data_IF_048025037635
#
_entry.id   IF_048025037635
#
_cell.length_a   1.000
_cell.length_b   1.000
_cell.length_c   1.000
_cell.angle_alpha   90.00
_cell.angle_beta   90.00
_cell.angle_gamma   90.00
#
_symmetry.space_group_name_H-M   'P 1'
#
loop_
_entity.id
_entity.type
_entity.pdbx_description
1 polymer ?
#
# COMPACT_ATOMS: atom_id res chain seq x y z
N UNK A 1 20.51 5.72 -25.27
CA UNK A 1 21.23 5.29 -23.67
C UNK A 1 22.88 6.11 -24.36
N UNK A 2 23.40 5.90 -25.01
CA UNK A 2 25.05 6.60 -24.97
C UNK A 2 25.10 8.07 -24.18
N UNK A 3 23.62 8.57 -24.21
CA UNK A 3 23.69 10.19 -23.75
C UNK A 3 22.97 10.43 -22.05
N UNK A 4 22.71 9.31 -21.33
CA UNK A 4 22.33 9.34 -20.22
C UNK A 4 23.48 9.86 -18.84
N UNK A 5 23.18 10.60 -18.27
CA UNK A 5 23.84 11.01 -17.25
C UNK A 5 23.47 10.87 -16.66
N UNK A 6 24.08 11.24 -14.54
CA UNK A 6 23.45 11.19 -13.48
C UNK A 6 23.12 12.31 -13.36
N UNK A 7 21.14 12.39 -13.27
CA UNK A 7 21.01 14.07 -13.19
C UNK A 7 20.66 14.17 -11.76
N UNK A 8 20.55 13.60 -10.42
CA UNK A 8 20.62 13.48 -9.48
C UNK A 8 20.79 12.39 -8.74
N UNK A 9 20.76 12.48 -7.17
CA UNK A 9 20.34 11.26 -6.74
C UNK A 9 20.17 11.74 -4.82
N UNK A 10 19.08 10.87 -4.58
CA UNK A 10 18.63 11.11 -3.35
C UNK A 10 18.72 9.61 -2.03
N UNK A 11 19.26 10.27 -1.26
CA UNK A 11 19.57 9.38 -0.19
C UNK A 11 18.36 9.36 0.97
N UNK A 12 17.36 7.75 0.80
CA UNK A 12 16.82 7.61 2.05
C UNK A 12 17.17 7.26 3.56
N UNK A 13 16.54 8.07 4.34
CA UNK A 13 17.58 7.30 5.60
C UNK A 13 16.86 5.94 5.97
N UNK A 14 17.23 5.39 5.39
CA UNK A 14 17.09 3.58 6.19
C UNK A 14 18.20 2.57 4.95
N UNK A 15 18.68 1.68 6.03
CA UNK A 15 20.04 0.92 5.69
C UNK A 15 19.00 -0.46 4.73
N UNK A 16 17.99 -0.31 4.82
CA UNK A 16 17.29 -1.58 3.93
C UNK A 16 16.85 -1.49 2.67
N UNK A 17 17.25 -2.53 1.64
CA UNK A 17 16.76 -2.89 0.51
C UNK A 17 15.27 -1.87 0.41
N UNK A 18 15.38 -1.46 -0.87
CA UNK A 18 14.37 -0.58 -2.08
C UNK A 18 13.40 -1.57 -2.89
N UNK A 19 12.45 -1.92 -2.34
CA UNK A 19 11.51 -2.96 -2.97
C UNK A 19 10.22 -2.48 -3.63
N UNK A 20 10.27 -0.75 -3.68
CA UNK A 20 9.11 -0.03 -4.05
C UNK A 20 9.62 0.67 -5.62
N UNK A 21 7.97 -0.02 -6.34
CA UNK A 21 8.51 1.09 -7.69
C UNK A 21 7.85 2.18 -8.24
N UNK A 22 8.79 3.31 -7.91
CA UNK A 22 8.49 5.13 -8.04
C UNK A 22 7.19 4.82 -9.04
N UNK A 23 6.12 6.10 -9.16
CA UNK A 23 5.01 6.75 -9.70
C UNK A 23 5.79 7.81 -9.69
N UNK A 24 5.35 8.63 -11.02
CA UNK A 24 5.76 9.84 -11.19
C UNK A 24 4.48 10.21 -11.96
N UNK A 25 4.23 11.69 -11.01
CA UNK A 25 3.18 12.42 -11.72
C UNK A 25 3.25 13.84 -11.60
N UNK A 26 3.20 14.74 -12.94
CA UNK A 26 3.14 16.78 -13.17
C UNK A 26 4.59 16.80 -12.22
N UNK A 27 5.78 15.88 -12.64
CA UNK A 27 6.78 16.11 -12.48
C UNK A 27 7.06 16.24 -10.76
N UNK A 28 6.41 15.09 -10.15
CA UNK A 28 6.76 15.00 -8.77
C UNK A 28 6.80 12.83 -8.51
N UNK A 29 7.84 12.56 -8.18
CA UNK A 29 8.11 11.00 -7.71
C UNK A 29 7.61 11.02 -6.44
N UNK A 30 6.80 9.65 -6.21
CA UNK A 30 6.19 9.49 -5.19
C UNK A 30 6.44 8.08 -5.02
N UNK A 31 7.37 7.84 -3.67
CA UNK A 31 8.51 6.41 -3.40
C UNK A 31 8.20 6.11 -2.06
N UNK A 32 7.38 4.79 -2.26
CA UNK A 32 7.30 3.68 -0.66
C UNK A 32 8.98 3.32 0.19
N UNK A 33 9.02 3.74 0.80
CA UNK A 33 10.30 2.52 1.67
C UNK A 33 9.67 1.73 2.64
N UNK A 34 11.00 1.22 3.31
CA UNK A 34 10.62 0.56 4.42
C UNK A 34 9.92 1.28 5.29
N UNK A 35 9.24 0.50 6.69
CA UNK A 35 8.25 0.72 7.36
C UNK A 35 7.55 1.45 7.09
N UNK A 36 6.70 1.48 5.43
CA UNK A 36 5.72 2.43 5.45
C UNK A 36 5.86 4.00 5.28
N UNK A 37 7.49 4.03 5.04
CA UNK A 37 7.55 5.75 5.07
C UNK A 37 7.13 5.69 3.44
N UNK A 38 6.37 7.14 3.31
CA UNK A 38 6.30 7.69 1.68
C UNK A 38 7.07 8.96 1.71
N UNK A 39 7.70 8.79 0.41
CA UNK A 39 8.62 10.30 -0.04
C UNK A 39 7.88 10.65 -1.65
N UNK A 40 7.56 12.15 -1.37
CA UNK A 40 7.50 13.23 -2.90
C UNK A 40 8.55 13.48 -3.11
N UNK A 41 9.66 13.51 -4.32
CA UNK A 41 10.47 14.18 -4.44
C UNK A 41 10.11 14.76 -5.79
N UNK A 42 11.18 16.12 -6.09
CA UNK A 42 10.74 16.58 -7.08
C UNK A 42 12.05 16.06 -8.20
N UNK A 43 10.69 15.29 -8.97
CA UNK A 43 11.87 14.64 -10.44
C UNK A 43 12.64 15.58 -11.34
N UNK A 44 12.58 16.41 -11.38
CA UNK A 44 13.47 17.73 -12.00
C UNK A 44 14.94 17.57 -10.97
N UNK A 45 14.62 17.52 -9.69
CA UNK A 45 16.27 18.39 -8.97
C UNK A 45 16.88 17.25 -8.03
N UNK A 46 15.94 16.58 -7.75
CA UNK A 46 15.75 15.22 -6.69
C UNK A 46 15.69 16.20 -5.26
N UNK A 47 14.91 17.14 -4.88
CA UNK A 47 14.84 17.43 -3.95
C UNK A 47 13.53 16.88 -3.18
N UNK A 48 13.69 16.95 -1.96
CA UNK A 48 12.37 16.10 -1.73
C UNK A 48 11.20 17.65 -0.96
N UNK A 49 10.04 17.05 -1.05
CA UNK A 49 8.84 18.30 -1.09
C UNK A 49 7.89 17.79 -0.01
N UNK A 50 7.88 16.26 0.70
CA UNK A 50 7.38 15.88 1.82
C UNK A 50 7.57 14.41 2.51
N UNK A 51 7.56 14.06 3.60
CA UNK A 51 7.72 12.64 3.36
C UNK A 51 6.92 12.10 4.86
N UNK A 52 5.92 11.29 4.24
CA UNK A 52 4.71 10.47 5.23
C UNK A 52 5.48 9.66 6.30
N UNK A 53 5.61 9.55 7.63
CA UNK A 53 5.78 8.53 8.15
C UNK A 53 4.34 7.74 8.46
N UNK A 54 4.24 6.25 8.22
CA UNK A 54 2.99 5.75 8.88
C UNK A 54 3.16 5.38 10.61
N UNK A 55 4.12 5.45 11.07
CA UNK A 55 4.63 5.33 12.75
C UNK A 55 4.13 3.75 12.58
N UNK A 56 4.68 2.81 12.14
CA UNK A 56 4.38 1.25 12.23
C UNK A 56 5.64 0.90 13.90
N UNK A 57 4.77 0.26 14.50
CA UNK A 57 5.16 0.03 15.68
C UNK A 57 6.14 -1.19 15.23
N UNK A 58 7.50 -1.48 15.93
CA UNK A 58 8.61 -2.18 15.48
C UNK A 58 8.41 -3.51 16.12
N UNK A 59 7.65 -3.52 16.60
CA UNK A 59 6.89 -4.96 17.19
C UNK A 59 6.76 -5.92 15.93
N UNK A 60 5.85 -5.04 15.15
CA UNK A 60 4.94 -5.72 13.95
C UNK A 60 6.23 -6.51 13.00
N UNK A 61 7.18 -6.26 13.04
CA UNK A 61 8.32 -6.97 12.12
C UNK A 61 7.92 -8.26 11.88
N UNK A 62 7.67 -8.56 13.47
CA UNK A 62 7.65 -10.50 14.04
C UNK A 62 6.42 -10.52 13.07
N UNK A 63 5.97 -10.06 12.90
CA UNK A 63 4.32 -10.34 11.82
C UNK A 63 4.33 -10.40 9.95
N UNK A 64 5.96 -10.07 9.93
CA UNK A 64 6.24 -10.59 8.57
C UNK A 64 7.42 -11.41 8.07
N UNK A 65 7.50 -11.68 6.99
CA UNK A 65 8.58 -12.77 6.44
C UNK A 65 9.59 -12.35 6.20
N UNK A 66 9.30 -10.90 5.52
CA UNK A 66 10.61 -10.24 4.58
C UNK A 66 11.28 -9.12 4.73
N UNK A 67 10.84 -8.85 6.41
CA UNK A 67 11.02 -7.33 6.81
C UNK A 67 10.10 -5.98 6.95
N UNK A 68 10.60 -4.86 6.39
CA UNK A 68 9.25 -4.14 6.90
C UNK A 68 9.44 -3.15 5.25
N UNK A 69 9.23 -4.40 4.09
CA UNK A 69 9.10 -3.70 3.05
C UNK A 69 7.97 -2.96 3.03
N UNK A 70 7.90 -2.66 2.03
CA UNK A 70 6.83 -1.36 0.79
C UNK A 70 7.07 -1.45 -0.61
N UNK A 71 6.40 -2.11 -1.62
CA UNK A 71 6.33 -2.19 -2.96
C UNK A 71 5.49 -1.50 -3.55
N UNK A 72 5.45 -0.55 -3.13
CA UNK A 72 4.81 1.44 -3.53
C UNK A 72 3.55 1.93 -3.58
N UNK A 73 3.23 2.92 -4.09
CA UNK A 73 1.94 3.40 -3.76
C UNK A 73 1.34 3.42 -4.86
N UNK A 74 -0.12 3.96 -5.14
CA UNK A 74 -0.86 4.48 -5.85
C UNK A 74 -1.58 5.41 -6.11
N UNK A 75 -1.35 6.46 -7.07
CA UNK A 75 -2.21 7.87 -7.37
C UNK A 75 -3.38 7.78 -7.68
N UNK A 76 -4.41 8.33 -7.53
CA UNK A 76 -5.79 8.55 -7.84
C UNK A 76 -6.48 10.30 -7.68
N UNK A 77 -7.12 10.67 -8.61
CA UNK A 77 -7.70 12.12 -9.22
C UNK A 77 -8.70 11.86 -9.97
N UNK A 78 -9.34 12.34 -9.46
CA UNK A 78 -11.11 12.61 -9.88
C UNK A 78 -10.99 13.27 -11.52
N UNK A 79 -10.67 14.39 -11.50
CA UNK A 79 -10.19 15.51 -12.64
C UNK A 79 -9.27 16.21 -12.20
N UNK A 80 -8.93 17.27 -13.20
CA UNK A 80 -7.51 17.69 -13.34
C UNK A 80 -7.87 18.61 -12.17
N UNK A 81 -8.79 19.55 -11.57
CA UNK A 81 -9.21 20.39 -10.51
C UNK A 81 -9.24 19.96 -9.09
N UNK A 82 -9.26 18.18 -9.47
CA UNK A 82 -9.28 17.59 -7.85
C UNK A 82 -8.42 17.59 -7.55
N UNK A 83 -8.75 17.34 -5.92
CA UNK A 83 -7.05 16.70 -5.25
C UNK A 83 -6.74 15.92 -5.84
N UNK A 84 -5.07 15.34 -5.61
CA UNK A 84 -4.36 14.37 -6.40
C UNK A 84 -4.17 13.50 -5.14
N UNK A 85 -4.77 11.90 -5.33
CA UNK A 85 -4.46 11.01 -3.59
C UNK A 85 -3.39 10.56 -3.80
N UNK A 86 -2.34 10.02 -2.91
CA UNK A 86 -1.53 9.13 -2.68
C UNK A 86 -2.13 7.42 -1.78
N UNK A 87 -1.97 6.57 -2.13
CA UNK A 87 -2.75 5.56 -1.50
C UNK A 87 -1.61 4.50 -0.87
N UNK A 88 -1.64 3.72 -0.24
CA UNK A 88 -0.30 2.61 0.12
C UNK A 88 -0.93 2.22 1.36
N UNK A 89 -0.34 0.75 1.34
CA UNK A 89 -0.71 -0.38 2.67
C UNK A 89 0.31 -0.18 3.47
N UNK A 90 0.47 0.00 4.84
CA UNK A 90 1.41 0.46 6.31
C UNK A 90 1.55 -1.23 6.55
N UNK A 91 2.66 -1.48 7.08
CA UNK A 91 3.19 -3.07 7.93
C UNK A 91 2.01 -3.60 8.38
N UNK A 92 1.65 -2.67 8.94
CA UNK A 92 0.83 -3.07 10.39
C UNK A 92 -0.69 -2.91 9.93
N UNK A 93 -1.10 -3.43 8.45
CA UNK A 93 -2.63 -3.48 7.90
C UNK A 93 -3.33 -2.64 7.37
N UNK A 94 -2.93 -1.39 7.80
CA UNK A 94 -3.81 -0.30 7.14
C UNK A 94 -3.68 0.12 6.09
N UNK A 95 -4.85 0.60 5.28
CA UNK A 95 -4.98 1.26 4.15
C UNK A 95 -4.80 2.96 4.51
N UNK A 96 -3.91 3.44 4.09
CA UNK A 96 -3.83 4.97 4.23
C UNK A 96 -3.74 5.86 2.78
N UNK A 97 -4.51 6.80 2.72
CA UNK A 97 -4.87 8.22 1.60
C UNK A 97 -4.14 9.15 2.25
N UNK A 98 -3.14 9.74 1.39
CA UNK A 98 -2.40 11.06 2.09
C UNK A 98 -2.74 11.95 0.85
N UNK A 99 -3.18 13.64 0.72
CA UNK A 99 -2.93 14.67 0.30
C UNK A 99 -1.36 14.46 -0.68
N UNK A 100 -1.16 14.21 -2.06
CA UNK A 100 -0.19 14.21 -2.94
C UNK A 100 0.41 15.88 -2.85
N UNK A 101 0.09 16.63 -2.39
CA UNK A 101 0.71 18.20 -2.43
C UNK A 101 1.24 18.30 -1.29
N UNK A 102 0.46 17.77 0.27
CA UNK A 102 0.74 18.25 1.60
C UNK A 102 1.55 17.21 2.07
N UNK A 103 1.38 15.66 1.86
CA UNK A 103 1.97 15.01 2.21
C UNK A 103 1.02 14.19 3.98
N UNK A 104 -0.30 15.44 4.05
CA UNK A 104 -1.33 15.27 5.06
C UNK A 104 -1.99 14.02 4.69
N UNK A 105 -2.34 13.00 5.92
CA UNK A 105 -3.25 12.42 5.88
C UNK A 105 -4.86 12.91 5.79
N UNK A 106 -5.80 12.11 4.55
CA UNK A 106 -6.52 12.22 4.23
C UNK A 106 -7.58 11.32 5.42
N UNK A 107 -7.14 10.04 5.07
CA UNK A 107 -7.74 8.73 5.99
C UNK A 107 -6.84 7.98 6.04
N UNK A 108 -7.48 7.14 7.22
CA UNK A 108 -6.92 5.90 7.68
C UNK A 108 -7.77 4.74 8.01
N UNK A 109 -7.37 3.64 7.34
CA UNK A 109 -8.66 2.51 7.63
C UNK A 109 -7.98 1.17 8.00
N UNK A 110 -7.85 0.26 9.10
CA UNK A 110 -7.78 -0.86 9.74
C UNK A 110 -8.19 -2.02 8.48
N UNK A 111 -7.15 -2.41 7.29
CA UNK A 111 -8.10 -3.02 6.01
C UNK A 111 -7.33 -4.18 6.84
N UNK A 112 -6.64 -4.86 7.76
CA UNK A 112 -6.41 -6.13 8.35
C UNK A 112 -6.87 -6.54 9.67
N UNK A 113 -7.22 -7.58 10.07
CA UNK A 113 -7.07 -8.03 11.28
C UNK A 113 -6.02 -7.29 12.09
N UNK A 114 -5.99 -7.03 13.55
CA UNK A 114 -5.31 -6.68 14.45
C UNK A 114 -4.73 -7.77 14.75
N UNK A 115 -5.21 -9.06 15.38
CA UNK A 115 -5.00 -10.23 15.74
C UNK A 115 -4.40 -11.05 14.58
N UNK A 116 -3.62 -12.04 14.88
CA UNK A 116 -2.76 -12.55 13.75
C UNK A 116 -1.55 -11.97 13.03
N UNK A 117 -0.98 -12.42 12.42
CA UNK A 117 0.03 -12.52 11.49
C UNK A 117 0.13 -11.73 10.21
N UNK A 118 -1.20 -10.72 10.08
CA UNK A 118 -1.46 -10.26 8.94
C UNK A 118 -0.23 -8.81 8.63
N UNK A 119 0.07 -8.13 7.58
CA UNK A 119 0.71 -7.12 7.43
C UNK A 119 0.08 -6.70 5.55
N UNK A 120 0.11 -5.88 5.23
CA UNK A 120 0.78 -5.34 3.96
C UNK A 120 1.56 -4.90 3.62
N UNK A 121 2.31 -5.49 2.62
CA UNK A 121 3.66 -5.14 2.10
C UNK A 121 3.32 -4.89 0.36
N UNK A 122 2.60 -5.50 -0.39
CA UNK A 122 2.20 -5.00 -1.63
C UNK A 122 1.42 -3.03 -2.01
N UNK A 123 1.74 -3.13 -3.22
CA UNK A 123 1.26 -1.56 -3.10
C UNK A 123 -0.62 -1.75 -4.09
N UNK A 124 -1.05 -0.91 -3.75
CA UNK A 124 -2.72 -0.90 -4.05
C UNK A 124 -2.68 -0.61 -5.58
N UNK A 125 -4.10 -0.98 -5.72
CA UNK A 125 -5.03 -0.71 -7.55
C UNK A 125 -5.32 -0.16 -7.09
N UNK A 126 -5.62 1.00 -8.23
CA UNK A 126 -6.93 2.33 -8.28
C UNK A 126 -7.89 1.29 -9.36
N UNK A 127 -9.38 1.25 -9.54
CA UNK A 127 -9.89 0.64 -10.27
C UNK A 127 -11.06 2.08 -10.21
N UNK A 128 -11.43 2.51 -11.23
CA UNK A 128 -11.85 3.85 -10.74
C UNK A 128 -12.31 4.60 -9.75
N UNK A 129 -13.10 4.62 -8.74
CA UNK A 129 -13.34 5.59 -7.56
C UNK A 129 -13.11 4.12 -6.52
N UNK A 130 -12.36 3.16 -6.59
CA UNK A 130 -11.98 2.41 -5.47
C UNK A 130 -10.25 1.93 -5.85
N UNK A 131 -10.20 1.94 -4.35
CA UNK A 131 -8.80 1.05 -4.16
C UNK A 131 -9.00 -0.01 -3.42
N UNK A 132 -8.04 -0.60 -4.37
CA UNK A 132 -8.07 -2.34 -4.07
C UNK A 132 -6.28 -2.95 -3.16
N UNK A 133 -6.59 -3.05 -2.67
CA UNK A 133 -5.44 -3.87 -1.46
C UNK A 133 -5.75 -5.17 -0.98
N UNK A 134 -4.39 -6.56 -1.49
CA UNK A 134 -4.81 -7.46 -0.51
C UNK A 134 -3.88 -7.47 1.07
N UNK A 135 -3.90 -8.73 1.55
CA UNK A 135 -3.16 -8.74 2.57
C UNK A 135 -1.78 -9.91 2.42
N UNK A 136 -1.14 -9.85 3.21
CA UNK A 136 0.36 -10.35 3.32
C UNK A 136 -0.58 -11.33 4.64
N UNK A 137 0.68 -12.41 4.87
CA UNK A 137 1.11 -13.14 6.17
C UNK A 137 0.49 -14.51 5.93
N UNK A 138 0.26 -14.88 4.60
CA UNK A 138 -0.35 -16.47 4.82
C UNK A 138 0.94 -17.84 5.01
N UNK A 139 2.00 -17.45 4.96
CA UNK A 139 3.29 -18.32 5.48
C UNK A 139 3.26 -18.37 6.54
N UNK A 140 2.39 -17.16 7.26
CA UNK A 140 2.20 -17.12 8.84
C UNK A 140 0.77 -17.60 9.38
N UNK A 141 -0.15 -18.42 8.55
CA UNK A 141 -1.47 -19.25 8.91
C UNK A 141 -2.37 -18.42 8.87
N UNK A 142 -2.40 -16.75 8.31
CA UNK A 142 -3.37 -16.05 7.91
C UNK A 142 -4.13 -16.66 7.02
N UNK A 143 -5.65 -16.25 6.78
CA UNK A 143 -6.75 -16.28 5.74
C UNK A 143 -6.06 -15.47 4.62
N UNK A 144 -6.09 -15.22 3.13
CA UNK A 144 -6.25 -14.49 1.70
C UNK A 144 -6.94 -13.81 1.91
N UNK A 145 -6.87 -12.68 0.89
CA UNK A 145 -8.39 -11.91 0.57
C UNK A 145 -7.67 -10.57 0.09
N UNK A 146 -8.87 -10.21 -0.85
CA UNK A 146 -8.83 -8.21 -1.10
C UNK A 146 -9.57 -7.85 -1.27
N UNK A 147 -9.51 -6.87 -0.90
CA UNK A 147 -10.68 -6.06 -0.70
C UNK A 147 -10.43 -4.32 -1.16
N UNK A 148 -11.44 -4.03 -1.35
CA UNK A 148 -11.83 -2.16 -2.22
C UNK A 148 -12.04 -1.81 -1.30
N UNK A 149 -11.53 -0.53 -1.35
CA UNK A 149 -12.27 0.89 -0.72
C UNK A 149 -12.45 1.77 -1.59
N UNK A 150 -13.39 2.68 -1.07
CA UNK A 150 -13.47 4.16 -1.70
C UNK A 150 -12.78 4.94 -1.50
N UNK A 151 -12.40 5.76 -2.47
CA UNK A 151 -10.93 6.49 -2.35
C UNK A 151 -11.23 8.02 -2.03
N UNK A 152 -12.72 8.22 -1.39
CA UNK A 152 -12.75 9.54 -0.96
C UNK A 152 -13.18 9.54 0.33
N UNK A 153 -13.35 7.97 0.87
CA UNK A 153 -13.64 8.20 2.11
C UNK A 153 -12.80 6.74 3.34
N UNK A 154 -12.33 6.08 2.36
CA UNK A 154 -12.09 4.41 3.04
C UNK A 154 -12.93 3.76 3.62
N UNK A 155 -14.02 3.87 3.29
CA UNK A 155 -15.29 2.78 3.44
C UNK A 155 -14.77 1.65 2.81
N UNK A 156 -15.05 0.34 3.04
CA UNK A 156 -14.70 -0.78 2.61
C UNK A 156 -16.14 -1.10 1.69
N UNK A 157 -15.88 -1.07 0.60
CA UNK A 157 -16.98 -1.62 -0.69
C UNK A 157 -17.76 -3.02 -1.05
N UNK A 158 -16.44 -4.25 -0.70
CA UNK A 158 -16.07 -5.42 -0.69
C UNK A 158 -15.16 -5.97 -0.30
N UNK A 159 -15.13 -7.38 0.17
CA UNK A 159 -13.61 -8.17 0.38
C UNK A 159 -14.24 -9.36 -0.53
N UNK A 160 -13.44 -9.83 -1.10
CA UNK A 160 -13.15 -11.24 -1.50
C UNK A 160 -11.99 -12.22 -1.30
N UNK A 161 -12.26 -13.34 -0.30
CA UNK A 161 -11.34 -14.70 -0.01
C UNK A 161 -10.84 -14.61 -0.81
N UNK A 162 -9.15 -15.05 -0.69
CA UNK A 162 -9.22 -15.87 -2.14
C UNK A 162 -8.54 -17.48 -1.46
N UNK A 163 -8.82 -17.57 -0.28
CA UNK A 163 -8.84 -18.86 0.07
C UNK A 163 -9.99 -19.12 0.96
N UNK A 164 -10.54 -20.62 1.04
CA UNK A 164 -11.70 -21.34 1.82
C UNK A 164 -11.60 -20.86 3.32
N UNK A 165 -12.43 -20.81 3.56
CA UNK A 165 -12.73 -20.50 5.55
C UNK A 165 -12.81 -21.65 6.05
N UNK A 166 -13.49 -22.48 6.85
CA UNK A 166 -13.46 -23.24 8.12
C UNK A 166 -14.53 -24.11 6.72
N UNK A 167 -13.94 -25.40 6.59
CA UNK A 167 -14.88 -26.26 6.04
C UNK A 167 -15.73 -27.10 6.40
N UNK A 168 -16.14 -26.82 7.81
CA UNK A 168 -17.31 -27.19 8.78
C UNK A 168 -18.05 -26.20 8.28
N UNK A 169 -18.09 -25.05 7.60
CA UNK A 169 -19.28 -23.58 7.60
C UNK A 169 -19.29 -23.60 6.35
N UNK A 170 -20.27 -22.52 5.68
CA UNK A 170 -20.64 -21.67 4.41
C UNK A 170 -19.69 -20.81 4.43
N UNK A 171 -18.93 -21.06 2.71
CA UNK A 171 -18.16 -20.47 2.01
C UNK A 171 -19.05 -18.80 1.83
N UNK A 172 -17.92 -18.06 1.50
CA UNK A 172 -18.52 -16.75 1.05
C UNK A 172 -18.77 -16.54 -0.23
N UNK A 173 -18.81 -17.55 -1.22
CA UNK A 173 -18.57 -17.72 -2.54
C UNK A 173 -18.95 -18.95 -3.00
N UNK A 174 -19.40 -19.51 -4.37
CA UNK A 174 -19.19 -20.40 -4.75
C UNK A 174 -18.05 -21.02 -5.17
N UNK A 175 -17.16 -20.55 -5.59
CA UNK A 175 -16.11 -20.62 -6.08
C UNK A 175 -15.08 -21.19 -4.79
N UNK A 176 -15.31 -20.27 -2.97
CA UNK A 176 -14.36 -21.30 -2.28
C UNK A 176 -15.51 -22.54 -2.07
N UNK A 177 -17.07 -22.68 -2.24
CA UNK A 177 -17.73 -23.72 -1.85
C UNK A 177 -16.46 -25.17 -2.62
N UNK A 178 -16.59 -24.68 -4.30
CA UNK A 178 -16.12 -25.59 -4.78
C UNK A 178 -14.91 -26.07 -5.22
N UNK A 179 -13.65 -25.19 -4.03
CA UNK A 179 -12.38 -25.72 -3.60
C UNK A 179 -12.16 -26.55 -2.30
N UNK A 180 -13.56 -26.73 -1.85
CA UNK A 180 -12.97 -27.67 -0.78
C UNK A 180 -13.96 -28.69 -0.76
N UNK A 181 -15.02 -29.25 -2.10
CA UNK A 181 -15.18 -30.51 -3.00
C UNK A 181 -14.06 -30.90 -3.34
#
# INVERSE_FOLDING_TARGET
VKELDLAWSFKFDTARGMEATPIMHNGVLYVSTGWSHVHAINARTGAELWHYDAEVPKAHLAKTCCGPVNRGVAIWQKDEMSPLQVFFGSLDGRLIAIDALTGEENWSVQSTPTDGNYSITGAPRIVKDMVIIGNGGGELGVRGYISAYDVSSGEMRWRFYTVPGDRNKPQESEALEKALS
#
